data_IF_556522258109
#
_entry.id   IF_556522258109
#
_cell.length_a   1.000
_cell.length_b   1.000
_cell.length_c   1.000
_cell.angle_alpha   90.00
_cell.angle_beta   90.00
_cell.angle_gamma   90.00
#
_symmetry.space_group_name_H-M   'P 1'
#
loop_
_entity.id
_entity.type
_entity.pdbx_description
1 polymer ?
#
# COMPACT_ATOMS: atom_id res chain seq x y z
N UNK A 1 0.64 -9.17 -2.33
CA UNK A 1 -0.19 -8.92 -3.54
C UNK A 1 -0.26 -7.20 -4.00
N UNK A 2 0.22 -7.04 -5.79
CA UNK A 2 -0.35 -5.45 -6.10
C UNK A 2 -1.76 -4.86 -6.02
N UNK A 3 -2.69 -4.52 -5.78
CA UNK A 3 -3.51 -3.75 -6.42
C UNK A 3 -3.20 -3.66 -8.00
N UNK A 4 -4.67 -3.51 -9.06
CA UNK A 4 -4.57 -2.73 -10.18
C UNK A 4 -4.68 -1.48 -9.86
N UNK A 5 -5.54 -0.51 -9.34
CA UNK A 5 -5.50 0.50 -8.83
C UNK A 5 -4.30 1.77 -8.89
N UNK A 6 -2.62 0.30 -8.63
CA UNK A 6 -1.71 1.27 -8.60
C UNK A 6 -1.28 1.59 -9.98
N UNK A 7 -1.29 0.48 -10.87
CA UNK A 7 -1.44 0.20 -12.33
C UNK A 7 -2.51 1.51 -13.23
N UNK A 8 -3.68 1.80 -12.93
CA UNK A 8 -4.21 2.91 -13.39
C UNK A 8 -4.65 4.08 -13.06
N UNK A 9 -3.52 4.69 -11.77
CA UNK A 9 -3.30 5.76 -11.56
C UNK A 9 -2.44 6.86 -11.93
N UNK A 10 -1.06 6.15 -12.12
CA UNK A 10 0.29 6.34 -12.73
C UNK A 10 0.43 6.22 -13.84
N UNK A 11 1.37 7.05 -14.88
CA UNK A 11 1.83 6.85 -15.69
C UNK A 11 3.03 6.79 -15.22
N UNK A 12 4.02 5.94 -15.87
CA UNK A 12 5.53 5.24 -15.81
C UNK A 12 6.07 5.51 -16.81
N UNK A 13 7.43 6.64 -16.94
CA UNK A 13 8.17 7.57 -17.84
C UNK A 13 9.00 6.75 -17.94
N UNK A 14 10.09 5.99 -17.03
CA UNK A 14 10.93 4.90 -16.81
C UNK A 14 10.59 4.09 -15.90
N UNK A 15 11.72 3.24 -15.72
CA UNK A 15 12.10 1.84 -14.61
C UNK A 15 12.33 2.40 -13.49
N UNK A 16 13.06 3.55 -13.15
CA UNK A 16 13.40 3.87 -12.15
C UNK A 16 12.29 4.55 -11.77
N UNK A 17 11.43 5.20 -12.32
CA UNK A 17 10.44 6.26 -12.07
C UNK A 17 9.07 4.79 -11.40
N UNK A 18 9.34 3.97 -11.82
CA UNK A 18 8.09 2.50 -11.55
C UNK A 18 8.72 2.17 -10.44
N UNK A 19 10.12 1.44 -9.95
CA UNK A 19 10.23 1.26 -8.78
C UNK A 19 9.98 2.31 -7.21
N UNK A 20 10.45 3.48 -7.81
CA UNK A 20 10.63 4.61 -7.04
C UNK A 20 9.06 4.98 -6.23
N UNK A 21 7.84 4.73 -6.95
CA UNK A 21 6.36 5.23 -6.87
C UNK A 21 5.81 3.34 -6.76
N UNK A 22 7.17 2.38 -6.82
CA UNK A 22 6.31 1.04 -6.51
C UNK A 22 7.05 1.15 -4.92
N UNK A 23 7.69 1.36 -4.55
CA UNK A 23 8.15 1.44 -2.86
C UNK A 23 7.07 2.36 -2.52
N UNK A 24 6.88 3.54 -2.45
CA UNK A 24 6.01 4.46 -1.78
C UNK A 24 4.75 4.23 -1.89
N UNK A 25 4.30 3.35 -3.04
CA UNK A 25 3.03 2.68 -3.18
C UNK A 25 2.81 1.73 -1.77
N UNK A 26 4.00 0.75 -1.90
CA UNK A 26 3.90 -0.53 -0.65
C UNK A 26 3.79 0.18 0.12
N UNK A 27 4.69 1.37 0.67
CA UNK A 27 4.87 1.12 2.44
C UNK A 27 3.21 2.45 2.31
N UNK A 28 3.04 3.24 1.80
CA UNK A 28 1.56 3.89 1.93
C UNK A 28 0.62 2.24 1.99
N UNK A 29 0.41 1.67 1.72
CA UNK A 29 -0.67 0.56 1.26
C UNK A 29 -0.21 -0.11 2.86
N UNK A 30 0.60 -0.69 3.32
CA UNK A 30 0.77 -1.40 4.56
C UNK A 30 0.60 -0.66 5.92
N UNK A 31 0.93 0.90 5.69
CA UNK A 31 0.89 1.32 7.12
C UNK A 31 0.33 2.70 7.36
N UNK A 32 -0.44 3.29 6.38
CA UNK A 32 -1.16 4.31 6.03
C UNK A 32 -2.25 3.88 5.27
N UNK A 33 -2.78 3.04 4.60
CA UNK A 33 -3.98 3.01 4.22
C UNK A 33 -5.05 2.67 5.22
N UNK A 34 -6.13 3.44 5.25
CA UNK A 34 -7.29 3.32 6.26
C UNK A 34 -8.29 2.33 5.31
N UNK A 35 -8.60 1.31 6.66
CA UNK A 35 -9.70 0.30 6.13
C UNK A 35 -10.38 0.04 6.82
N UNK A 36 -11.87 0.74 6.10
CA UNK A 36 -13.07 0.55 7.22
C UNK A 36 -13.78 -0.77 7.81
N UNK A 37 -12.98 -1.74 7.30
CA UNK A 37 -13.37 -3.23 7.94
C UNK A 37 -12.26 -3.87 8.45
N UNK A 38 -11.25 -3.09 8.96
CA UNK A 38 -9.86 -3.41 9.70
C UNK A 38 -10.30 -2.32 10.75
N UNK A 39 -11.40 -1.88 11.48
CA UNK A 39 -11.40 -0.61 12.28
C UNK A 39 -10.68 0.53 11.87
N UNK A 40 -10.76 1.09 10.66
CA UNK A 40 -9.50 2.27 10.12
C UNK A 40 -8.04 1.92 10.26
N UNK A 41 -7.45 1.10 10.92
CA UNK A 41 -6.37 0.30 10.93
C UNK A 41 -5.64 0.15 9.57
N UNK A 42 -4.41 0.12 9.74
CA UNK A 42 -3.09 -0.46 8.59
C UNK A 42 -3.27 -1.78 8.46
N UNK A 43 -2.69 -2.09 7.58
CA UNK A 43 -2.49 -3.93 7.67
C UNK A 43 -1.96 -4.10 8.69
N UNK A 44 -0.93 -3.52 8.86
CA UNK A 44 0.36 -3.79 9.23
C UNK A 44 0.26 -3.44 10.72
N UNK A 45 -1.03 -2.61 11.36
CA UNK A 45 -1.22 -2.68 12.66
C UNK A 45 -2.55 -3.27 12.92
N UNK A 46 -3.46 -3.84 12.13
CA UNK A 46 -4.11 -5.07 12.65
C UNK A 46 -3.43 -6.34 12.85
N UNK A 47 -2.32 -6.72 11.94
CA UNK A 47 -1.78 -7.97 12.34
C UNK A 47 -1.18 -7.81 13.39
N UNK A 48 -0.91 -6.78 13.76
CA UNK A 48 -0.07 -6.85 15.04
C UNK A 48 -0.99 -6.92 16.36
N UNK A 49 -2.27 -6.67 16.39
CA UNK A 49 -3.62 -6.76 17.15
C UNK A 49 -3.83 -8.22 17.06
N UNK A 50 -3.67 -9.14 15.89
CA UNK A 50 -3.78 -10.91 15.93
C UNK A 50 -2.57 -11.64 16.86
N UNK A 51 -2.00 -11.00 16.69
CA UNK A 51 -0.46 -11.48 17.48
C UNK A 51 -0.30 -11.21 19.08
N UNK A 52 -1.65 -10.54 19.86
CA UNK A 52 -1.46 -10.47 20.82
C UNK A 52 -2.67 -11.20 21.69
#
# INVERSE_FOLDING_TARGET
>A
VLKSEFFYREKFRSIEIFQSKLNEYIRWYNNKRIKLKLNGLSPVEYRKQSIK
#
